data_IF_058881526825
#
_entry.id   IF_058881526825
#
_cell.length_a   1.000
_cell.length_b   1.000
_cell.length_c   1.000
_cell.angle_alpha   90.00
_cell.angle_beta   90.00
_cell.angle_gamma   90.00
#
_symmetry.space_group_name_H-M   'P 1'
#
loop_
_entity.id
_entity.type
_entity.pdbx_description
1 polymer ?
#
# COMPACT_ATOMS: atom_id res chain seq x y z
N UNK A 1 38.90 17.83 -23.88
CA UNK A 1 38.25 16.50 -23.83
C UNK A 1 37.86 16.10 -22.45
N UNK A 2 36.55 16.90 -21.87
CA UNK A 2 36.12 16.33 -20.81
C UNK A 2 34.37 15.94 -19.91
N UNK A 3 34.42 14.75 -20.54
CA UNK A 3 32.99 14.31 -20.45
C UNK A 3 33.04 14.10 -18.92
N UNK A 4 32.18 14.91 -18.51
CA UNK A 4 32.09 14.99 -17.06
C UNK A 4 31.01 13.90 -16.82
N UNK A 5 31.01 12.81 -15.75
CA UNK A 5 30.02 11.90 -15.87
C UNK A 5 28.68 12.37 -14.76
N UNK A 6 27.51 13.09 -15.43
CA UNK A 6 26.99 13.17 -14.68
C UNK A 6 25.68 12.68 -14.07
N UNK A 7 26.18 11.88 -13.39
CA UNK A 7 25.35 10.77 -12.50
C UNK A 7 24.05 11.34 -11.97
N UNK A 8 23.19 11.52 -12.83
CA UNK A 8 21.76 11.94 -12.02
C UNK A 8 21.52 10.81 -11.01
N UNK A 9 21.79 11.07 -9.68
CA UNK A 9 21.20 10.65 -8.19
C UNK A 9 19.52 10.30 -8.13
N UNK A 10 19.76 9.16 -8.83
CA UNK A 10 17.87 8.82 -8.48
C UNK A 10 17.28 9.50 -6.97
N UNK A 11 16.01 10.12 -7.17
CA UNK A 11 15.57 10.26 -5.67
C UNK A 11 15.59 9.30 -4.80
N UNK A 12 15.92 9.41 -3.28
CA UNK A 12 15.90 8.15 -2.72
C UNK A 12 14.77 7.16 -2.98
N UNK A 13 14.47 5.81 -3.08
CA UNK A 13 13.51 5.28 -3.02
C UNK A 13 12.74 5.73 -1.71
N UNK A 14 11.60 5.97 -1.64
CA UNK A 14 10.70 5.38 -0.14
C UNK A 14 10.94 4.11 0.16
N UNK A 15 11.22 3.92 1.58
CA UNK A 15 11.41 2.79 2.37
C UNK A 15 10.61 2.75 3.18
N UNK A 16 9.84 1.50 3.73
CA UNK A 16 9.25 1.37 4.93
C UNK A 16 10.13 1.07 6.18
N UNK A 17 9.69 1.25 7.18
CA UNK A 17 10.40 1.42 8.27
C UNK A 17 9.71 0.63 9.32
N UNK A 18 8.22 0.29 9.32
CA UNK A 18 7.73 -1.20 9.52
C UNK A 18 6.65 -2.03 8.69
N UNK A 19 5.76 -3.26 8.92
CA UNK A 19 5.24 -3.64 8.06
C UNK A 19 4.65 -4.35 8.85
N UNK A 20 3.43 -5.12 8.80
CA UNK A 20 2.17 -5.44 9.16
C UNK A 20 2.63 -7.10 8.05
N UNK A 21 2.46 -8.39 9.39
CA UNK A 21 2.96 -9.71 9.04
C UNK A 21 1.51 -10.52 8.38
N UNK A 22 1.24 -10.66 6.84
CA UNK A 22 0.47 -11.06 6.22
C UNK A 22 0.04 -12.85 6.12
N UNK A 23 1.68 -13.16 6.36
CA UNK A 23 1.42 -14.90 6.31
C UNK A 23 2.64 -15.15 6.73
N UNK A 24 3.09 -16.52 7.33
CA UNK A 24 4.23 -16.67 7.88
C UNK A 24 4.87 -18.53 7.79
N UNK A 25 5.58 -18.55 6.57
CA UNK A 25 5.65 -19.80 5.83
C UNK A 25 7.65 -20.41 6.58
N UNK A 26 6.78 -21.30 7.83
CA UNK A 26 8.24 -21.60 8.95
C UNK A 26 8.88 -22.59 8.27
N UNK A 27 8.81 -23.07 7.08
CA UNK A 27 9.70 -23.68 6.51
C UNK A 27 9.89 -22.98 4.72
N UNK A 28 9.15 -21.84 4.64
CA UNK A 28 9.83 -21.08 3.21
C UNK A 28 8.10 -21.91 2.17
N UNK A 29 8.48 -21.32 1.05
CA UNK A 29 7.82 -21.85 0.28
C UNK A 29 7.79 -23.09 -0.59
N UNK A 30 6.72 -24.38 -0.68
CA UNK A 30 6.33 -25.32 -1.43
C UNK A 30 7.02 -25.69 -2.79
N UNK A 31 6.78 -24.35 -3.09
CA UNK A 31 6.79 -24.49 -4.55
C UNK A 31 8.23 -24.37 -5.25
N UNK A 32 8.94 -24.92 -5.90
CA UNK A 32 10.42 -25.36 -6.25
C UNK A 32 10.82 -23.66 -7.15
N UNK A 33 9.34 -23.23 -7.87
CA UNK A 33 10.40 -21.42 -8.88
C UNK A 33 10.36 -20.59 -7.97
N UNK A 34 9.06 -20.46 -6.79
CA UNK A 34 9.39 -19.56 -5.47
C UNK A 34 10.74 -19.53 -4.77
N UNK A 35 10.93 -20.79 -4.85
CA UNK A 35 12.08 -21.24 -3.81
C UNK A 35 13.57 -20.46 -4.33
N UNK A 36 13.63 -19.23 -4.47
CA UNK A 36 15.06 -18.72 -4.08
C UNK A 36 15.61 -19.06 -2.52
N UNK A 37 14.80 -19.18 -1.67
CA UNK A 37 15.30 -19.31 -0.22
C UNK A 37 15.01 -20.85 0.14
N UNK A 38 15.79 -21.52 -0.45
CA UNK A 38 15.88 -23.04 -0.15
C UNK A 38 15.41 -23.89 1.02
N UNK A 39 14.08 -23.94 1.55
CA UNK A 39 13.63 -24.25 2.36
C UNK A 39 13.91 -23.33 3.98
N UNK A 40 13.78 -21.89 3.81
CA UNK A 40 14.27 -20.91 4.73
C UNK A 40 13.09 -20.39 5.29
N UNK A 41 12.62 -20.12 6.55
CA UNK A 41 11.53 -19.07 7.12
C UNK A 41 11.48 -17.85 6.19
N UNK A 42 10.12 -17.71 5.68
CA UNK A 42 9.67 -16.01 5.15
C UNK A 42 8.68 -15.85 5.38
N UNK A 43 8.73 -14.32 5.42
CA UNK A 43 7.03 -14.24 5.66
C UNK A 43 6.77 -13.12 4.71
N UNK A 44 5.61 -13.13 4.25
CA UNK A 44 5.05 -11.78 3.88
C UNK A 44 3.84 -10.82 4.53
N UNK A 45 4.09 -9.99 3.81
CA UNK A 45 4.18 -8.70 4.53
C UNK A 45 3.38 -7.38 3.79
N UNK A 46 3.02 -6.54 4.76
CA UNK A 46 2.68 -5.34 3.92
C UNK A 46 3.08 -3.74 4.87
N UNK A 47 3.62 -2.84 3.98
CA UNK A 47 4.28 -1.58 4.60
C UNK A 47 3.25 -0.97 5.29
N UNK A 48 3.33 -0.08 6.18
CA UNK A 48 2.41 0.23 7.10
C UNK A 48 2.44 2.09 6.65
N UNK A 49 3.80 2.13 6.27
CA UNK A 49 3.81 4.15 5.42
C UNK A 49 3.13 3.65 3.79
N UNK A 50 3.40 2.87 3.11
CA UNK A 50 3.03 3.15 1.34
C UNK A 50 2.35 2.14 1.03
N UNK A 51 2.25 1.03 1.89
CA UNK A 51 1.59 0.26 1.51
C UNK A 51 1.74 -1.47 0.63
N UNK A 52 3.80 -1.15 0.73
CA UNK A 52 4.78 -1.89 0.10
C UNK A 52 4.33 -3.22 0.54
N UNK A 53 3.96 -3.77 -1.02
CA UNK A 53 4.04 -5.67 -0.27
C UNK A 53 5.32 -6.18 -0.32
N UNK A 54 5.90 -7.01 0.89
CA UNK A 54 7.03 -7.13 0.85
C UNK A 54 7.39 -8.74 1.08
N UNK A 55 8.57 -9.18 1.30
CA UNK A 55 8.88 -11.00 1.58
C UNK A 55 9.79 -10.67 2.53
N UNK A 56 9.91 -10.88 3.64
CA UNK A 56 10.53 -10.82 4.87
C UNK A 56 11.51 -11.98 4.97
N UNK A 57 12.64 -12.37 5.47
CA UNK A 57 13.53 -13.28 6.40
C UNK A 57 13.56 -12.95 7.53
N UNK A 58 12.93 -14.15 8.44
CA UNK A 58 12.85 -13.59 9.99
C UNK A 58 14.13 -14.07 10.31
N UNK A 59 14.53 -13.84 11.60
CA UNK A 59 15.79 -14.48 12.24
C UNK A 59 15.66 -15.89 12.70
N UNK A 60 16.70 -16.45 12.72
CA UNK A 60 16.34 -17.90 13.53
C UNK A 60 16.10 -17.55 14.82
N UNK A 61 14.85 -18.97 15.16
CA UNK A 61 14.34 -19.22 16.68
C UNK A 61 13.40 -18.19 16.69
N UNK A 62 13.07 -17.58 15.67
CA UNK A 62 11.69 -16.14 15.89
C UNK A 62 10.69 -17.04 15.35
N UNK A 63 9.58 -16.89 15.87
CA UNK A 63 8.49 -16.99 14.91
C UNK A 63 7.41 -15.71 15.15
N UNK A 64 6.78 -15.77 14.14
CA UNK A 64 5.99 -14.83 13.56
C UNK A 64 4.27 -14.54 13.59
N UNK A 65 3.90 -13.97 13.90
CA UNK A 65 2.16 -13.64 14.19
C UNK A 65 1.84 -12.84 13.11
N UNK A 66 0.61 -13.58 12.28
CA UNK A 66 -0.18 -12.92 11.64
C UNK A 66 -1.04 -11.89 11.95
N UNK A 67 -0.96 -10.40 12.10
CA UNK A 67 -1.35 -9.09 11.40
C UNK A 67 0.05 -8.42 12.77
N UNK A 68 0.83 -8.64 13.47
CA UNK A 68 2.04 -8.68 14.24
C UNK A 68 2.91 -7.39 13.32
N UNK A 69 3.21 -6.40 13.77
CA UNK A 69 3.63 -5.08 12.93
C UNK A 69 5.32 -5.54 13.47
N UNK A 70 6.36 -5.33 12.87
CA UNK A 70 7.00 -5.81 12.50
C UNK A 70 8.41 -4.71 12.06
N UNK A 71 8.90 -4.22 12.92
CA UNK A 71 10.11 -2.73 12.36
C UNK A 71 10.72 -3.53 11.12
N UNK A 72 11.35 -2.84 10.31
CA UNK A 72 11.85 -3.56 8.75
C UNK A 72 13.02 -1.93 8.32
N UNK A 73 13.17 -1.29 9.60
CA UNK A 73 13.98 -0.33 9.04
C UNK A 73 15.27 -0.41 8.97
N UNK A 74 16.16 0.67 9.31
CA UNK A 74 17.74 0.70 9.12
C UNK A 74 18.12 0.19 10.33
N UNK A 75 17.81 0.72 11.65
CA UNK A 75 17.65 0.24 13.20
C UNK A 75 18.16 -1.36 13.20
N UNK A 76 18.36 -1.40 14.38
CA UNK A 76 18.39 -2.53 15.31
C UNK A 76 16.65 -3.38 14.67
N UNK A 77 16.66 -4.52 14.55
CA UNK A 77 15.35 -5.25 14.14
C UNK A 77 15.13 -6.42 15.01
N UNK A 78 14.55 -6.59 15.96
CA UNK A 78 14.26 -7.59 16.80
C UNK A 78 13.91 -8.69 16.23
N UNK A 79 12.87 -8.88 15.11
CA UNK A 79 12.04 -10.31 14.67
C UNK A 79 13.00 -10.20 13.15
N UNK A 80 12.78 -9.41 12.41
CA UNK A 80 13.34 -9.34 11.23
C UNK A 80 14.97 -9.84 10.92
N UNK A 81 14.90 -10.39 10.18
CA UNK A 81 16.72 -10.50 9.44
C UNK A 81 16.95 -9.47 8.53
N UNK A 82 16.09 -9.47 7.17
CA UNK A 82 15.98 -8.61 6.52
C UNK A 82 14.94 -8.98 5.25
N UNK A 83 14.93 -8.13 4.84
CA UNK A 83 13.87 -7.72 3.78
C UNK A 83 14.57 -7.79 2.29
N UNK A 84 13.53 -8.86 2.11
CA UNK A 84 14.43 -9.50 0.96
C UNK A 84 14.11 -9.01 -0.42
N UNK A 85 12.77 -8.22 -0.56
CA UNK A 85 12.37 -7.38 -1.56
C UNK A 85 11.08 -6.94 -1.74
N UNK A 86 10.34 -6.52 -2.92
CA UNK A 86 9.16 -5.94 -2.97
C UNK A 86 8.22 -7.85 -3.59
N UNK A 87 7.43 -7.67 -2.81
CA UNK A 87 6.12 -8.74 -3.95
C UNK A 87 5.56 -8.46 -4.63
N UNK A 88 5.41 -8.93 -5.78
CA UNK A 88 4.43 -8.87 -7.00
C UNK A 88 3.10 -9.13 -5.97
N UNK A 89 1.84 -8.43 -6.72
CA UNK A 89 0.68 -9.10 -6.36
C UNK A 89 -0.01 -10.67 -6.26
N UNK A 90 0.62 -11.13 -7.66
CA UNK A 90 -0.10 -12.51 -7.80
C UNK A 90 1.02 -13.03 -7.12
N UNK A 91 2.04 -13.04 -6.40
CA UNK A 91 2.91 -13.70 -5.22
C UNK A 91 2.16 -14.02 -3.78
N UNK A 92 1.54 -13.11 -3.54
CA UNK A 92 0.75 -13.48 -1.95
C UNK A 92 0.36 -14.83 -1.97
N UNK A 93 0.08 -15.50 -1.23
CA UNK A 93 -0.49 -16.85 -0.61
C UNK A 93 -1.76 -16.38 -0.58
N UNK A 94 -2.40 -17.28 -0.38
CA UNK A 94 -3.85 -17.44 -0.10
C UNK A 94 -4.16 -16.54 1.28
N UNK A 95 -3.60 -16.74 2.91
CA UNK A 95 -3.59 -16.53 3.55
C UNK A 95 -3.11 -14.89 3.40
N UNK A 96 -2.01 -15.04 2.88
CA UNK A 96 -2.31 -12.81 2.77
C UNK A 96 -3.36 -12.83 2.13
N UNK A 97 -3.69 -13.14 1.08
CA UNK A 97 -4.36 -12.19 0.27
C UNK A 97 -5.75 -11.74 1.12
N UNK A 98 -6.34 -12.98 2.29
CA UNK A 98 -6.77 -12.93 3.21
C UNK A 98 -6.92 -11.51 4.57
N UNK A 99 -5.79 -11.93 4.88
CA UNK A 99 -5.16 -10.83 6.06
C UNK A 99 -4.81 -9.61 5.26
N UNK A 100 -4.57 -9.44 4.09
CA UNK A 100 -4.51 -7.69 3.56
C UNK A 100 -5.53 -7.05 3.70
N UNK A 101 -6.61 -7.53 3.97
CA UNK A 101 -7.85 -6.19 3.92
C UNK A 101 -7.82 -5.61 5.49
N UNK A 102 -7.85 -7.06 6.37
CA UNK A 102 -7.50 -6.38 7.31
C UNK A 102 -6.24 -5.54 8.22
N UNK A 103 -5.30 -5.65 7.45
CA UNK A 103 -4.17 -4.78 7.48
C UNK A 103 -4.43 -3.68 7.42
N UNK A 104 -4.73 -3.57 5.44
CA UNK A 104 -4.92 -2.02 5.30
C UNK A 104 -5.57 -1.25 6.29
N UNK A 105 -6.98 -2.14 6.64
CA UNK A 105 -7.88 -1.59 7.58
C UNK A 105 -7.25 -0.74 8.78
N UNK A 106 -6.51 -1.85 9.27
CA UNK A 106 -5.65 -1.52 10.49
C UNK A 106 -5.03 0.00 10.62
N UNK A 107 -4.36 -0.25 9.09
CA UNK A 107 -3.10 0.71 9.01
C UNK A 107 -3.90 2.18 8.21
N UNK A 108 -5.48 1.80 7.23
CA UNK A 108 -6.29 3.18 7.71
C UNK A 108 -6.30 3.63 8.87
N UNK A 109 -7.08 3.16 9.21
CA UNK A 109 -7.73 3.77 11.08
C UNK A 109 -5.99 4.02 11.73
N UNK A 110 -5.08 3.50 12.04
CA UNK A 110 -4.22 4.68 13.04
C UNK A 110 -3.60 5.69 11.95
N UNK A 111 -3.79 5.38 10.46
CA UNK A 111 -3.73 6.78 10.30
C UNK A 111 -4.37 7.76 9.78
N UNK A 112 -5.65 7.83 10.67
CA UNK A 112 -6.77 8.56 10.05
C UNK A 112 -6.98 9.68 9.52
N UNK A 113 -5.67 10.53 10.57
CA UNK A 113 -5.39 12.24 9.85
C UNK A 113 -4.98 12.47 8.39
N UNK A 114 -4.32 11.48 7.94
CA UNK A 114 -4.27 11.36 6.98
C UNK A 114 -4.68 11.25 5.53
N UNK A 115 -5.96 10.34 5.64
CA UNK A 115 -7.13 9.56 4.73
C UNK A 115 -7.60 11.14 4.82
N UNK A 116 -8.38 11.30 6.51
CA UNK A 116 -8.89 12.42 6.25
C UNK A 116 -8.47 13.77 5.81
N UNK A 117 -7.24 14.00 5.96
CA UNK A 117 -6.44 15.31 4.77
C UNK A 117 -6.89 15.23 3.52
N UNK A 118 -6.20 13.79 3.02
CA UNK A 118 -7.15 13.55 1.72
C UNK A 118 -8.35 14.20 0.99
N UNK A 119 -9.43 13.96 1.88
CA UNK A 119 -10.43 14.30 1.66
C UNK A 119 -10.79 15.87 1.76
N UNK A 120 -10.08 16.50 2.67
CA UNK A 120 -10.12 17.82 2.76
C UNK A 120 -9.21 18.57 1.51
N UNK A 121 -8.20 17.84 1.31
CA UNK A 121 -7.65 18.44 0.43
C UNK A 121 -7.40 18.05 -1.66
N UNK A 122 -8.20 17.17 -1.58
CA UNK A 122 -7.70 16.46 -2.62
C UNK A 122 -8.31 17.07 -3.96
N UNK A 123 -7.79 17.41 -4.99
CA UNK A 123 -8.00 18.30 -6.14
C UNK A 123 -8.15 17.42 -7.39
N UNK A 124 -8.45 18.48 -8.37
CA UNK A 124 -8.31 17.72 -9.91
C UNK A 124 -7.37 17.06 -10.17
N UNK A 125 -7.39 16.11 -10.26
CA UNK A 125 -6.43 15.50 -11.42
C UNK A 125 -6.10 16.28 -13.31
N UNK A 126 -7.00 15.93 -13.15
CA UNK A 126 -7.11 17.14 -14.64
C UNK A 126 -8.76 17.87 -15.29
N UNK A 127 -8.72 18.54 -16.30
CA UNK A 127 -10.50 19.32 -16.42
C UNK A 127 -11.21 18.79 -16.18
N UNK A 128 -11.91 16.91 -16.38
CA UNK A 128 -12.80 16.19 -16.35
C UNK A 128 -12.57 15.18 -15.10
N UNK A 129 -11.48 15.19 -14.36
CA UNK A 129 -11.73 13.99 -13.65
C UNK A 129 -11.07 14.58 -12.03
N UNK A 130 -11.51 14.39 -11.03
CA UNK A 130 -10.99 14.81 -9.45
C UNK A 130 -10.66 13.76 -8.38
N UNK A 131 -9.57 13.72 -8.30
CA UNK A 131 -8.56 12.64 -7.04
C UNK A 131 -9.84 12.19 -6.06
N UNK A 132 -11.14 12.53 -5.82
CA UNK A 132 -11.89 11.85 -5.24
C UNK A 132 -12.57 10.68 -5.70
N UNK A 133 -12.75 10.96 -7.14
CA UNK A 133 -13.63 10.24 -7.84
C UNK A 133 -12.50 8.90 -8.42
N UNK A 134 -11.57 9.29 -7.65
CA UNK A 134 -10.41 7.53 -7.92
C UNK A 134 -10.76 6.54 -6.91
N UNK A 135 -11.34 7.18 -5.65
CA UNK A 135 -12.36 6.24 -4.60
C UNK A 135 -13.60 5.55 -5.33
N UNK A 136 -13.14 3.95 -5.14
CA UNK A 136 -14.38 3.34 -5.69
C UNK A 136 -15.50 3.74 -4.69
N UNK A 137 -16.97 3.89 -5.21
CA UNK A 137 -18.21 4.31 -4.69
C UNK A 137 -17.91 6.26 -4.94
N UNK A 138 -17.15 6.40 -5.14
CA UNK A 138 -17.44 8.17 -5.32
C UNK A 138 -17.45 8.94 -6.99
N UNK A 139 -18.73 8.91 -7.49
CA UNK A 139 -19.05 9.31 -8.70
C UNK A 139 -19.14 10.71 -8.48
N UNK A 140 -19.84 11.83 -9.42
CA UNK A 140 -19.72 12.98 -10.00
C UNK A 140 -20.51 13.83 -8.74
N UNK A 141 -22.03 12.77 -8.37
CA UNK A 141 -22.85 13.91 -6.79
C UNK A 141 -21.99 14.15 -6.21
N UNK A 142 -20.98 12.69 -5.44
CA UNK A 142 -20.59 12.60 -4.11
C UNK A 142 -19.33 13.15 -3.78
N UNK A 143 -18.89 13.32 -4.94
CA UNK A 143 -17.51 14.38 -4.95
C UNK A 143 -18.00 15.46 -4.89
N UNK A 144 -18.86 16.04 -5.64
CA UNK A 144 -19.66 17.67 -5.39
C UNK A 144 -19.77 17.38 -3.69
N UNK A 145 -20.79 16.66 -3.58
CA UNK A 145 -20.94 16.85 -2.02
C UNK A 145 -20.13 16.72 -0.69
N UNK A 146 -18.62 15.71 -1.11
CA UNK A 146 -17.51 16.39 -0.08
C UNK A 146 -16.87 17.74 -0.20
N UNK A 147 -16.89 18.03 -1.29
CA UNK A 147 -16.70 19.46 -1.98
C UNK A 147 -17.32 20.26 -1.18
N UNK A 148 -18.66 20.26 -1.21
CA UNK A 148 -19.57 21.58 -0.58
C UNK A 148 -19.46 21.60 1.36
N UNK A 149 -19.32 20.06 1.44
CA UNK A 149 -18.95 19.73 2.81
C UNK A 149 -18.01 20.36 3.47
N UNK A 150 -16.96 20.34 3.09
CA UNK A 150 -15.32 20.00 3.09
C UNK A 150 -15.36 21.87 2.90
N UNK A 151 -15.51 22.89 2.24
CA UNK A 151 -16.09 24.40 2.00
C UNK A 151 -16.36 25.04 3.39
N UNK A 152 -17.28 24.29 3.91
CA UNK A 152 -18.05 24.55 5.92
C UNK A 152 -16.96 24.64 6.37
N UNK A 153 -16.78 23.42 6.59
CA UNK A 153 -15.44 22.68 8.04
C UNK A 153 -14.72 21.79 7.04
N UNK A 154 -13.50 21.80 7.34
CA UNK A 154 -12.75 20.65 7.24
C UNK A 154 -13.07 19.40 7.84
N UNK A 155 -12.85 18.54 7.20
CA UNK A 155 -13.43 17.25 8.26
C UNK A 155 -12.12 17.02 9.03
N UNK A 156 -12.79 16.72 10.05
CA UNK A 156 -11.84 15.74 11.52
C UNK A 156 -11.65 14.59 11.81
N UNK A 157 -12.84 13.69 11.11
CA UNK A 157 -12.62 11.86 11.39
C UNK A 157 -13.42 11.19 10.53
N UNK A 158 -13.39 10.30 10.25
CA UNK A 158 -13.82 8.67 9.13
C UNK A 158 -15.35 9.15 10.13
N UNK A 159 -15.76 9.54 11.12
CA UNK A 159 -17.16 9.52 11.11
C UNK A 159 -17.69 10.90 11.11
N UNK A 160 -16.92 12.13 11.32
CA UNK A 160 -17.48 13.15 10.72
C UNK A 160 -17.81 13.44 9.66
N UNK A 161 -16.75 12.65 8.65
CA UNK A 161 -16.99 12.25 6.89
C UNK A 161 -18.46 11.38 6.77
N UNK A 162 -18.61 10.76 7.32
CA UNK A 162 -20.40 9.55 7.70
C UNK A 162 -21.52 10.44 7.68
N UNK A 163 -20.87 11.18 8.91
CA UNK A 163 -22.15 12.24 9.24
C UNK A 163 -22.43 12.98 8.07
N UNK A 164 -21.96 13.56 7.57
CA UNK A 164 -21.71 14.89 7.13
C UNK A 164 -22.39 14.44 5.44
N UNK A 165 -22.04 13.23 5.35
CA UNK A 165 -22.34 13.05 3.80
C UNK A 165 -22.62 11.58 3.91
N UNK A 166 -23.81 11.40 3.93
CA UNK A 166 -24.66 9.87 4.31
C UNK A 166 -24.24 8.97 3.47
N UNK A 167 -23.92 9.38 2.00
CA UNK A 167 -23.52 8.59 1.31
C UNK A 167 -22.48 8.00 1.27
N UNK A 168 -21.49 8.61 1.89
CA UNK A 168 -20.08 7.83 2.37
C UNK A 168 -20.34 7.12 4.01
N UNK A 169 -21.06 6.71 3.78
CA UNK A 169 -21.22 5.73 5.31
C UNK A 169 -20.12 4.88 5.65
N UNK A 170 -18.76 4.20 4.83
CA UNK A 170 -17.81 3.85 5.25
C UNK A 170 -16.21 4.51 4.85
N UNK A 171 -15.84 5.25 5.41
CA UNK A 171 -14.89 5.77 4.06
C UNK A 171 -13.54 4.72 4.76
N UNK A 172 -13.61 4.26 5.47
CA UNK A 172 -12.11 3.30 5.62
C UNK A 172 -12.78 2.41 4.62
N UNK A 173 -13.45 1.75 4.64
CA UNK A 173 -13.92 0.75 3.69
C UNK A 173 -13.57 1.28 2.27
N UNK A 174 -14.10 1.91 2.14
CA UNK A 174 -13.71 2.78 0.39
C UNK A 174 -12.34 3.20 0.47
N UNK A 175 -11.38 3.59 1.35
CA UNK A 175 -10.19 3.33 1.02
C UNK A 175 -9.48 2.48 1.33
N UNK A 176 -9.80 1.21 1.93
CA UNK A 176 -9.11 -0.09 2.03
C UNK A 176 -9.33 -0.74 0.36
N UNK A 177 -10.53 -0.54 0.06
CA UNK A 177 -10.62 -0.79 -1.62
C UNK A 177 -9.83 -0.12 -2.68
N UNK A 178 -9.74 0.94 -2.59
CA UNK A 178 -8.82 1.89 -3.13
C UNK A 178 -7.43 1.28 -3.15
N UNK A 179 -7.01 0.88 -1.78
CA UNK A 179 -5.47 0.78 -1.37
C UNK A 179 -5.55 -0.56 -2.49
N UNK A 180 -6.42 -1.67 -2.08
CA UNK A 180 -6.23 -3.29 -2.86
C UNK A 180 -6.45 -3.18 -4.35
N UNK A 181 -7.21 -2.15 -4.73
CA UNK A 181 -7.60 -1.71 -6.55
C UNK A 181 -6.10 -1.34 -6.97
N UNK A 182 -5.22 -0.51 -6.29
CA UNK A 182 -3.83 -0.10 -6.63
C UNK A 182 -2.82 -0.76 -6.24
N UNK A 183 -3.08 -2.02 -5.69
CA UNK A 183 -2.04 -3.42 -5.19
C UNK A 183 -2.34 -4.21 -5.94
N UNK A 184 -3.40 -4.79 -7.05
CA UNK A 184 -3.46 -5.56 -7.60
C UNK A 184 -3.30 -5.07 -9.33
N UNK A 185 -1.80 -5.78 -9.44
CA UNK A 185 -1.07 -5.82 -10.59
C UNK A 185 -2.16 -6.76 -12.09
N UNK A 186 -2.69 -7.44 -11.52
CA UNK A 186 -3.01 -8.94 -12.16
C UNK A 186 -4.01 -8.33 -13.33
N UNK A 187 -4.77 -7.33 -12.72
CA UNK A 187 -5.59 -6.97 -13.95
C UNK A 187 -5.10 -5.17 -14.88
N UNK A 188 -5.61 -4.83 -16.08
CA UNK A 188 -4.65 -4.25 -17.07
C UNK A 188 -5.79 -2.74 -16.69
N UNK A 189 -4.96 -2.10 -16.13
CA UNK A 189 -5.74 -1.14 -15.48
C UNK A 189 -5.83 0.21 -16.40
N UNK A 190 -6.88 0.32 -16.22
CA UNK A 190 -7.72 1.22 -17.77
C UNK A 190 -8.91 2.56 -16.54
N UNK A 191 -8.56 3.48 -17.67
CA UNK A 191 -9.40 5.20 -16.61
C UNK A 191 -8.90 5.52 -15.82
N UNK A 192 -9.77 5.39 -14.83
CA UNK A 192 -9.11 5.95 -13.33
C UNK A 192 -8.42 4.79 -12.67
N UNK A 193 -8.51 3.32 -12.71
CA UNK A 193 -8.01 2.83 -12.28
C UNK A 193 -6.19 2.52 -12.82
N UNK A 194 -5.57 3.30 -13.39
CA UNK A 194 -4.28 3.48 -14.13
C UNK A 194 -3.85 4.72 -12.64
N UNK A 195 -4.52 5.87 -12.31
CA UNK A 195 -3.50 6.27 -11.32
C UNK A 195 -3.44 5.46 -10.31
N UNK A 196 -2.80 6.39 -9.07
CA UNK A 196 -2.28 5.93 -7.75
C UNK A 196 -2.25 7.07 -6.65
N UNK A 197 -2.53 6.45 -5.46
CA UNK A 197 -3.29 7.91 -4.64
C UNK A 197 -2.07 7.49 -3.54
N UNK A 198 -2.58 6.28 -3.06
CA UNK A 198 -1.92 5.58 -1.73
C UNK A 198 -0.53 4.74 -1.98
N UNK A 199 -0.61 3.91 -2.81
CA UNK A 199 0.29 3.47 -2.82
C UNK A 199 1.52 3.40 -3.83
N UNK A 200 2.59 3.10 -4.14
CA UNK A 200 3.77 3.52 -5.00
C UNK A 200 3.60 2.62 -6.51
N UNK A 201 3.89 4.00 -7.42
CA UNK A 201 3.84 3.64 -9.00
C UNK A 201 4.64 1.86 -9.22
N UNK A 202 4.20 0.91 -9.32
CA UNK A 202 4.89 -0.01 -9.77
C UNK A 202 5.88 0.41 -11.00
N UNK A 203 6.84 -0.41 -10.82
CA UNK A 203 7.86 0.25 -12.38
C UNK A 203 7.60 -1.06 -13.15
N UNK A 204 7.80 0.31 -14.35
CA UNK A 204 7.42 -0.24 -15.46
C UNK A 204 7.94 -1.91 -16.06
N UNK A 205 7.57 -2.96 -16.54
CA UNK A 205 8.36 -4.38 -16.62
C UNK A 205 9.57 -3.79 -17.90
N UNK A 206 9.50 -2.46 -18.24
CA UNK A 206 10.62 -2.69 -19.35
C UNK A 206 12.15 -2.49 -19.02
N UNK A 207 11.77 -2.66 -17.50
CA UNK A 207 13.62 -2.65 -16.53
C UNK A 207 13.82 -3.85 -16.19
N UNK A 208 12.82 -4.89 -15.92
CA UNK A 208 13.20 -5.99 -15.45
C UNK A 208 14.73 -6.93 -16.50
N UNK A 209 14.45 -6.93 -17.42
CA UNK A 209 15.97 -7.62 -18.50
C UNK A 209 16.91 -6.49 -18.38
N UNK A 210 17.15 -5.52 -17.64
CA UNK A 210 18.90 -5.39 -17.27
C UNK A 210 19.42 -5.16 -16.24
N UNK A 211 19.57 -6.58 -15.50
CA UNK A 211 20.04 -6.82 -15.03
C UNK A 211 21.12 -8.21 -14.82
#
# INVERSE_FOLDING_TARGET
MDKRNNKRKNPPQKTEDNAVILDYLSLGYVQSDMSKFKGKAIAQAIGTDYFTLLELAPKRGVDLEIQDTVYIGKGKRDKIYRVLGKLDFENLTATSRIELEYAIKDIVISREEEFVDFFNTAGPVNTRLHKLELIPGIGKKYMWDIIEERKKKEFESFEDISERVPALSDPVAMIVNRVKQELDTTTVKKGKQKYYLFTPIPRSPQNRNKR
#
